data_IF_498110553232
#
_entry.id   IF_498110553232
#
_cell.length_a   1.000
_cell.length_b   1.000
_cell.length_c   1.000
_cell.angle_alpha   90.00
_cell.angle_beta   90.00
_cell.angle_gamma   90.00
#
_symmetry.space_group_name_H-M   'P 1'
#
loop_
_entity.id
_entity.type
_entity.pdbx_description
1 polymer ?
#
# COMPACT_ATOMS: atom_id res chain seq x y z
N UNK A 1 -8.96 -9.51 5.48
CA UNK A 1 -8.17 -9.34 4.33
C UNK A 1 -7.55 -7.93 3.73
N UNK A 2 -8.60 -7.17 3.58
CA UNK A 2 -8.98 -5.49 3.67
C UNK A 2 -8.00 -5.02 4.78
N UNK A 3 -7.95 -5.29 6.16
CA UNK A 3 -7.75 -4.86 7.63
C UNK A 3 -5.68 -5.04 7.31
N UNK A 4 -5.87 -6.47 7.10
CA UNK A 4 -3.75 -7.16 6.93
C UNK A 4 -3.62 -6.04 5.37
N UNK A 5 -4.13 -5.50 4.21
CA UNK A 5 -3.64 -4.85 3.33
C UNK A 5 -3.32 -2.79 4.32
N UNK A 6 -4.41 -2.81 4.75
CA UNK A 6 -4.70 -1.37 5.60
C UNK A 6 -3.28 -1.21 6.81
N UNK A 7 -2.89 -2.29 7.16
CA UNK A 7 -2.22 -2.57 8.72
C UNK A 7 -0.46 -2.38 7.16
N UNK A 8 -0.65 -3.32 6.55
CA UNK A 8 0.46 -3.53 5.60
C UNK A 8 1.43 -2.18 4.77
N UNK A 9 -0.01 -1.36 3.80
CA UNK A 9 -0.08 0.23 3.53
C UNK A 9 0.76 0.83 4.49
N UNK A 10 0.37 0.91 5.84
CA UNK A 10 0.36 1.79 7.07
C UNK A 10 1.83 1.47 7.39
N UNK A 11 2.24 0.58 7.61
CA UNK A 11 4.01 -0.04 7.95
C UNK A 11 4.69 0.52 6.90
N UNK A 12 4.47 0.49 5.46
CA UNK A 12 5.70 0.61 4.23
C UNK A 12 5.68 2.15 4.47
N UNK A 13 4.52 2.77 4.85
CA UNK A 13 4.28 4.31 4.45
C UNK A 13 5.36 4.89 5.65
N UNK A 14 4.95 4.47 6.81
CA UNK A 14 6.33 4.93 7.93
C UNK A 14 7.58 4.34 7.83
N UNK A 15 7.76 3.27 7.38
CA UNK A 15 9.55 2.89 6.57
C UNK A 15 9.41 3.52 5.34
N UNK A 16 8.84 4.22 5.04
CA UNK A 16 9.14 5.23 4.04
C UNK A 16 9.91 6.43 4.30
N UNK A 17 8.86 6.50 5.46
CA UNK A 17 9.58 8.56 6.12
C UNK A 17 10.50 8.42 7.04
N UNK A 18 10.47 7.09 7.63
CA UNK A 18 11.85 6.49 8.47
C UNK A 18 13.47 6.19 7.45
N UNK A 19 13.49 5.73 6.11
CA UNK A 19 14.18 5.91 5.27
C UNK A 19 14.34 7.04 4.98
N UNK A 20 13.47 7.58 4.33
CA UNK A 20 14.11 9.08 3.89
C UNK A 20 15.00 10.44 5.09
N UNK A 21 14.40 10.20 5.83
CA UNK A 21 15.15 10.59 7.43
C UNK A 21 16.49 10.39 6.99
N UNK A 22 16.74 8.49 7.03
CA UNK A 22 18.34 8.34 7.05
C UNK A 22 19.11 8.40 5.80
N UNK A 23 18.26 8.58 4.62
CA UNK A 23 18.91 9.05 2.96
C UNK A 23 18.76 10.63 3.64
N UNK A 24 18.79 11.88 4.03
CA UNK A 24 18.91 12.71 4.15
C UNK A 24 19.37 12.91 5.64
N UNK A 25 20.11 12.40 6.66
CA UNK A 25 21.14 12.35 7.64
C UNK A 25 22.29 12.20 6.62
N UNK A 26 22.73 11.10 6.11
CA UNK A 26 24.05 10.39 5.24
C UNK A 26 24.35 11.49 4.51
N UNK A 27 23.48 11.97 3.43
CA UNK A 27 23.50 12.43 2.34
C UNK A 27 24.70 13.15 1.77
N UNK A 28 25.77 13.74 2.66
CA UNK A 28 26.63 14.64 3.16
C UNK A 28 28.18 14.12 2.99
N UNK A 29 28.18 13.06 4.63
CA UNK A 29 28.87 12.27 5.01
C UNK A 29 28.95 11.25 4.57
N UNK A 30 27.93 10.62 4.11
CA UNK A 30 28.16 9.12 3.59
C UNK A 30 27.32 8.94 2.47
N UNK A 31 27.89 9.09 1.15
CA UNK A 31 26.37 9.44 0.12
C UNK A 31 26.22 7.95 -0.21
N UNK A 32 27.03 6.84 -0.30
CA UNK A 32 26.59 5.57 -0.80
C UNK A 32 25.22 5.42 0.29
N UNK A 33 25.75 5.58 1.65
CA UNK A 33 24.97 4.90 2.60
C UNK A 33 23.62 5.81 2.44
N UNK A 34 23.41 6.65 1.84
CA UNK A 34 22.27 7.71 1.51
C UNK A 34 21.51 7.49 0.45
N UNK A 35 22.28 6.83 -0.53
CA UNK A 35 21.43 6.61 -1.98
C UNK A 35 20.83 5.10 -1.62
N UNK A 36 21.51 3.88 -0.49
CA UNK A 36 21.05 2.68 -0.32
C UNK A 36 19.82 3.15 0.43
N UNK A 37 19.32 3.94 1.41
CA UNK A 37 17.95 4.46 1.78
C UNK A 37 17.38 4.80 1.27
N UNK A 38 17.86 5.47 0.43
CA UNK A 38 16.87 6.52 -0.50
C UNK A 38 15.91 5.58 -2.00
N UNK A 39 16.99 4.48 -2.35
CA UNK A 39 16.63 3.00 -3.54
C UNK A 39 15.37 2.09 -2.21
N UNK A 40 15.57 1.94 -0.69
CA UNK A 40 14.99 1.03 -0.14
C UNK A 40 13.26 1.95 0.18
N UNK A 41 13.64 3.63 0.66
CA UNK A 41 12.33 4.05 0.20
C UNK A 41 11.61 4.04 -0.59
N UNK A 42 12.25 4.19 -1.40
CA UNK A 42 11.24 4.09 -3.03
C UNK A 42 10.80 2.59 -3.14
N UNK A 43 11.58 1.70 -2.59
CA UNK A 43 10.30 0.40 -2.79
C UNK A 43 9.53 0.32 -1.85
N UNK A 44 9.96 0.54 -0.50
CA UNK A 44 8.33 1.15 0.83
C UNK A 44 7.52 1.62 0.57
N UNK A 45 7.60 3.05 -0.78
CA UNK A 45 6.49 3.92 -1.37
C UNK A 45 5.81 2.95 -2.30
N UNK A 46 6.67 2.43 -3.39
CA UNK A 46 6.04 1.44 -4.39
C UNK A 46 5.44 0.45 -3.67
N UNK A 47 5.39 -0.56 -2.75
CA UNK A 47 4.98 -1.36 -2.42
C UNK A 47 3.76 -1.10 -1.15
N UNK A 48 3.72 0.28 -0.74
CA UNK A 48 2.65 0.89 -0.34
C UNK A 48 1.45 1.15 -1.15
N UNK A 49 1.56 2.05 -2.35
CA UNK A 49 0.86 2.43 -3.19
C UNK A 49 0.28 1.19 -3.42
N UNK A 50 0.92 -0.45 -3.95
CA UNK A 50 0.51 -1.55 -4.52
C UNK A 50 -0.37 -2.17 -3.32
N UNK A 51 -0.25 -1.88 -2.38
CA UNK A 51 -1.12 -2.24 -0.99
C UNK A 51 -2.88 -1.68 -0.92
N UNK A 52 -2.61 -0.30 -1.29
CA UNK A 52 -3.81 0.59 -1.24
C UNK A 52 -4.94 0.14 -2.58
N UNK A 53 -3.81 0.02 -3.72
CA UNK A 53 -4.19 -1.01 -5.02
C UNK A 53 -5.41 -2.08 -4.99
N UNK A 54 -4.29 -2.92 -4.33
CA UNK A 54 -4.89 -4.17 -4.02
C UNK A 54 -6.22 -3.73 -2.88
N UNK A 55 -6.49 -2.39 -2.26
CA UNK A 55 -7.59 -2.70 -1.38
C UNK A 55 -8.23 -2.05 -2.16
N UNK A 56 -8.46 -1.61 -3.22
CA UNK A 56 -9.51 -0.88 -4.19
C UNK A 56 -10.09 -1.82 -4.82
N UNK A 57 -9.27 -2.85 -5.41
CA UNK A 57 -9.36 -3.79 -6.26
C UNK A 57 -10.62 -4.58 -5.59
N UNK A 58 -10.14 -4.83 -4.29
CA UNK A 58 -11.16 -5.99 -3.54
C UNK A 58 -12.50 -5.20 -3.04
N UNK A 59 -12.65 -4.23 -2.79
CA UNK A 59 -13.45 -3.12 -2.44
C UNK A 59 -14.41 -3.27 -3.60
N UNK A 60 -13.94 -2.73 -4.84
CA UNK A 60 -14.74 -3.11 -6.42
C UNK A 60 -15.48 -4.44 -6.32
N UNK A 61 -14.48 -5.33 -6.25
CA UNK A 61 -15.06 -7.05 -5.88
C UNK A 61 -15.94 -7.31 -5.16
N UNK A 62 -16.07 -6.54 -4.28
CA UNK A 62 -16.93 -6.44 -2.69
C UNK A 62 -18.18 -5.91 -3.41
N UNK A 63 -18.06 -4.94 -3.58
CA UNK A 63 -19.48 -4.25 -4.31
C UNK A 63 -20.19 -4.84 -5.64
N UNK A 64 -19.31 -5.47 -6.81
CA UNK A 64 -20.04 -5.80 -7.88
C UNK A 64 -20.65 -7.51 -7.52
N UNK A 65 -20.19 -7.95 -6.46
CA UNK A 65 -20.68 -9.40 -5.74
C UNK A 65 -21.82 -8.94 -4.88
N UNK A 66 -21.82 -7.92 -4.30
CA UNK A 66 -23.47 -7.57 -3.52
C UNK A 66 -24.13 -7.43 -4.49
N UNK A 67 -24.21 -6.29 -5.08
CA UNK A 67 -24.92 -6.27 -6.56
C UNK A 67 -25.32 -7.49 -7.24
N UNK A 68 -24.62 -8.31 -7.81
CA UNK A 68 -24.92 -9.53 -8.37
C UNK A 68 -26.01 -10.53 -7.35
N UNK A 69 -25.48 -10.53 -6.04
CA UNK A 69 -26.48 -11.19 -5.15
C UNK A 69 -27.65 -10.86 -5.15
N UNK A 70 -27.95 -9.88 -4.77
CA UNK A 70 -29.26 -8.60 -4.83
C UNK A 70 -29.87 -8.99 -6.13
N UNK A 71 -29.37 -8.95 -7.45
CA UNK A 71 -29.93 -9.54 -8.75
C UNK A 71 -30.49 -10.50 -8.57
N UNK A 72 -29.59 -12.07 -8.24
CA UNK A 72 -30.32 -13.05 -8.21
C UNK A 72 -31.48 -13.62 -7.37
N UNK A 73 -31.36 -13.17 -6.18
CA UNK A 73 -32.49 -12.77 -4.83
C UNK A 73 -33.96 -12.37 -5.23
N UNK A 74 -33.72 -11.53 -6.86
CA UNK A 74 -35.17 -10.46 -6.86
C UNK A 74 -36.13 -11.69 -8.00
N UNK A 75 -35.63 -12.57 -8.71
CA UNK A 75 -36.36 -13.04 -9.94
C UNK A 75 -37.11 -14.17 -9.68
N UNK A 76 -37.16 -14.52 -8.20
CA UNK A 76 -38.59 -15.21 -7.43
C UNK A 76 -39.65 -14.45 -6.41
N UNK A 77 -40.67 -13.82 -6.92
CA UNK A 77 -41.89 -13.40 -6.46
C UNK A 77 -42.75 -13.35 -7.93
#
# INVERSE_FOLDING_TARGET
MSDMLAAQAQSLDALFADLVGHAAANITDFPVAAEAYARLAFRAQWNCRASIEAMSRLRYREALAARHGDAEGGAGL
#
